data_IF_072592939208
#
_entry.id   IF_072592939208
#
_cell.length_a   1.000
_cell.length_b   1.000
_cell.length_c   1.000
_cell.angle_alpha   90.00
_cell.angle_beta   90.00
_cell.angle_gamma   90.00
#
_symmetry.space_group_name_H-M   'P 1'
#
loop_
_entity.id
_entity.type
_entity.pdbx_description
1 polymer ?
#
# COMPACT_ATOMS: atom_id res chain seq x y z
N UNK A 1 23.47 -13.27 -15.90
CA UNK A 1 23.41 -12.63 -14.24
C UNK A 1 23.23 -13.36 -13.63
N UNK A 2 23.99 -14.97 -13.13
CA UNK A 2 23.47 -15.36 -12.06
C UNK A 2 23.82 -15.51 -10.88
N UNK A 3 22.18 -14.42 -10.07
CA UNK A 3 22.36 -13.90 -8.57
C UNK A 3 22.16 -15.44 -7.77
N UNK A 4 23.32 -15.52 -6.74
CA UNK A 4 23.16 -17.02 -5.92
C UNK A 4 21.61 -16.77 -5.43
N UNK A 5 20.59 -18.08 -5.24
CA UNK A 5 19.54 -18.28 -4.49
C UNK A 5 19.53 -17.13 -3.02
N UNK A 6 18.36 -16.45 -3.21
CA UNK A 6 18.41 -15.39 -2.34
C UNK A 6 18.11 -16.41 -1.26
N UNK A 7 18.77 -16.41 0.49
CA UNK A 7 18.25 -16.64 1.53
C UNK A 7 16.89 -16.42 2.33
N UNK A 8 16.02 -16.44 1.32
CA UNK A 8 14.98 -15.67 2.00
C UNK A 8 13.57 -16.16 0.83
N UNK A 9 12.21 -16.24 1.97
CA UNK A 9 11.10 -16.45 1.19
C UNK A 9 10.30 -15.17 1.23
N UNK A 10 9.58 -15.03 0.11
CA UNK A 10 8.66 -13.68 0.56
C UNK A 10 6.94 -14.17 0.54
N UNK A 11 6.17 -13.75 1.59
CA UNK A 11 5.12 -13.65 1.95
C UNK A 11 4.51 -12.39 1.39
N UNK A 12 4.05 -12.41 0.45
CA UNK A 12 3.26 -11.08 0.36
C UNK A 12 1.37 -10.68 0.46
N UNK A 13 1.62 -9.85 0.92
CA UNK A 13 0.09 -9.23 1.56
C UNK A 13 -0.73 -8.26 0.05
N UNK A 14 -1.60 -7.94 -0.81
CA UNK A 14 -2.14 -7.10 -1.09
C UNK A 14 -1.34 -7.30 -3.27
N UNK A 15 -2.22 -7.51 -3.90
CA UNK A 15 -1.26 -6.74 -4.98
C UNK A 15 -0.76 -6.38 -5.69
N UNK A 16 -0.63 -4.96 -5.07
CA UNK A 16 0.04 -4.16 -5.14
C UNK A 16 1.67 -4.28 -4.98
N UNK A 17 2.12 -4.44 -3.80
CA UNK A 17 2.85 -5.48 -3.41
C UNK A 17 3.36 -6.52 -4.04
N UNK A 18 2.73 -7.26 -4.64
CA UNK A 18 3.27 -8.56 -5.53
C UNK A 18 3.58 -7.92 -7.39
N UNK A 19 2.84 -7.04 -7.33
CA UNK A 19 3.10 -6.35 -8.80
C UNK A 19 4.69 -5.86 -9.09
N UNK A 20 5.14 -4.76 -7.74
CA UNK A 20 5.92 -4.51 -7.30
C UNK A 20 7.41 -5.21 -7.33
N UNK A 21 6.93 -6.18 -6.43
CA UNK A 21 8.47 -7.46 -6.11
C UNK A 21 8.22 -8.56 -6.91
N UNK A 22 7.32 -8.93 -7.56
CA UNK A 22 7.35 -9.97 -9.20
C UNK A 22 8.34 -10.42 -9.94
N UNK A 23 8.95 -8.36 -10.36
CA UNK A 23 10.00 -8.01 -11.28
C UNK A 23 11.12 -8.32 -10.97
N UNK A 24 11.53 -8.12 -9.75
CA UNK A 24 12.74 -8.83 -9.45
C UNK A 24 13.04 -9.83 -8.47
N UNK A 25 11.92 -10.22 -7.73
CA UNK A 25 12.20 -11.25 -6.88
C UNK A 25 11.01 -12.21 -6.81
N UNK A 26 11.00 -12.83 -8.09
CA UNK A 26 9.67 -13.73 -8.26
C UNK A 26 9.84 -15.07 -8.04
N UNK A 27 11.27 -15.14 -8.12
CA UNK A 27 11.51 -16.81 -7.81
C UNK A 27 11.52 -17.23 -6.33
N UNK A 28 11.90 -15.94 -4.85
CA UNK A 28 11.48 -15.87 -3.41
C UNK A 28 10.02 -15.93 -2.92
N UNK A 29 8.88 -15.71 -4.07
CA UNK A 29 7.59 -15.23 -3.73
C UNK A 29 6.72 -16.76 -3.41
N UNK A 30 7.18 -17.26 -2.26
CA UNK A 30 6.50 -18.40 -1.73
C UNK A 30 4.71 -18.49 -1.67
N UNK A 31 4.46 -17.32 -1.14
CA UNK A 31 2.69 -17.63 -1.03
C UNK A 31 2.62 -15.83 -1.02
N UNK A 32 1.24 -15.66 -2.01
CA UNK A 32 0.69 -14.81 -1.67
C UNK A 32 -0.78 -14.04 -1.69
N UNK A 33 -1.26 -13.06 -0.82
CA UNK A 33 -2.77 -12.83 -0.43
C UNK A 33 -3.41 -11.64 -1.57
N UNK A 34 -4.42 -11.89 -2.31
CA UNK A 34 -5.34 -10.74 -2.61
C UNK A 34 -6.55 -10.24 -1.96
N UNK A 35 -6.87 -8.94 -2.87
CA UNK A 35 -8.04 -8.90 -1.73
C UNK A 35 -8.21 -8.20 -0.47
N UNK A 36 -6.88 -8.04 0.09
CA UNK A 36 -6.40 -7.26 1.42
C UNK A 36 -6.09 -5.53 1.88
N UNK A 37 -7.22 -5.46 2.60
CA UNK A 37 -7.39 -3.75 1.96
C UNK A 37 -8.04 -3.49 2.45
N UNK A 38 -9.28 -3.95 1.03
CA UNK A 38 -10.64 -3.45 0.72
C UNK A 38 -11.42 -3.40 2.19
N UNK A 39 -11.55 -3.56 2.97
CA UNK A 39 -12.22 -3.70 4.25
C UNK A 39 -11.34 -3.23 5.59
N UNK A 40 -11.86 -2.83 6.20
CA UNK A 40 -11.15 -2.95 7.85
C UNK A 40 -10.46 -3.89 8.39
N UNK A 41 -9.24 -4.35 8.29
CA UNK A 41 -8.80 -5.44 8.61
C UNK A 41 -8.86 -6.11 9.96
N UNK A 42 -9.74 -7.37 10.16
CA UNK A 42 -9.97 -7.87 11.75
C UNK A 42 -8.96 -9.07 11.94
N UNK A 43 -8.80 -9.24 13.07
CA UNK A 43 -8.06 -10.14 13.68
C UNK A 43 -8.41 -11.84 12.96
N UNK A 44 -9.78 -12.04 12.31
CA UNK A 44 -10.04 -13.18 11.65
C UNK A 44 -9.26 -13.41 10.46
N UNK A 45 -9.01 -12.13 9.77
CA UNK A 45 -8.34 -11.87 8.80
C UNK A 45 -6.94 -12.26 8.88
N UNK A 46 -6.62 -11.43 9.80
CA UNK A 46 -4.76 -11.72 10.34
C UNK A 46 -4.44 -13.22 10.79
N UNK A 47 -5.91 -14.03 10.90
CA UNK A 47 -5.85 -15.25 12.04
C UNK A 47 -5.52 -16.26 10.56
N UNK A 48 -6.67 -15.98 10.08
CA UNK A 48 -6.48 -16.95 8.48
C UNK A 48 -5.34 -16.90 7.69
N UNK A 49 -4.55 -15.56 7.56
CA UNK A 49 -3.42 -15.42 7.09
C UNK A 49 -2.11 -16.03 7.93
N UNK A 50 -1.88 -15.85 9.31
CA UNK A 50 -1.30 -17.02 9.58
C UNK A 50 -0.80 -18.17 9.78
N UNK A 51 -2.57 -18.98 9.60
CA UNK A 51 -2.72 -20.40 9.64
C UNK A 51 -2.22 -20.98 8.51
N UNK A 52 -1.93 -20.12 7.37
CA UNK A 52 -1.67 -20.24 5.93
C UNK A 52 -0.04 -19.76 5.62
N UNK A 53 0.60 -19.68 6.28
CA UNK A 53 1.93 -19.14 6.47
C UNK A 53 2.65 -20.29 7.47
N UNK A 54 1.70 -20.53 8.74
CA UNK A 54 2.62 -21.72 9.67
C UNK A 54 2.18 -23.19 8.94
N UNK A 55 1.59 -23.63 7.54
CA UNK A 55 1.89 -24.15 6.79
C UNK A 55 2.81 -24.53 5.72
N UNK A 56 3.60 -23.28 5.49
CA UNK A 56 4.77 -23.20 4.88
C UNK A 56 5.94 -24.02 6.30
N UNK A 57 7.24 -24.55 5.57
CA UNK A 57 7.69 -25.20 5.94
C UNK A 57 8.86 -24.69 7.29
N UNK A 58 9.09 -25.01 8.56
CA UNK A 58 9.70 -24.56 9.33
C UNK A 58 11.06 -24.30 9.37
N UNK A 59 11.50 -24.31 8.48
CA UNK A 59 12.94 -24.73 8.49
C UNK A 59 13.22 -22.81 8.12
N UNK A 60 12.28 -21.70 8.72
CA UNK A 60 13.00 -20.56 8.92
C UNK A 60 13.44 -20.07 10.25
N UNK A 61 14.71 -19.66 10.38
CA UNK A 61 15.01 -19.10 11.70
C UNK A 61 14.61 -17.86 12.03
N UNK A 62 14.49 -17.00 11.31
CA UNK A 62 13.45 -15.67 11.75
C UNK A 62 12.62 -15.62 10.63
N UNK A 63 11.01 -14.91 11.23
CA UNK A 63 9.75 -13.97 10.66
C UNK A 63 10.63 -12.93 10.62
N UNK A 64 10.26 -11.94 9.26
CA UNK A 64 10.38 -10.53 9.74
C UNK A 64 8.79 -10.00 8.96
N UNK A 65 8.07 -9.32 9.78
CA UNK A 65 6.71 -8.44 9.02
C UNK A 65 7.41 -6.94 8.43
N UNK A 66 7.40 -6.62 7.66
CA UNK A 66 7.64 -5.41 6.89
C UNK A 66 6.00 -4.49 6.37
N UNK A 67 5.98 -3.65 7.26
CA UNK A 67 4.56 -2.70 7.04
C UNK A 67 4.80 -0.98 7.43
N UNK A 68 4.02 -0.44 6.56
CA UNK A 68 3.62 0.83 6.85
C UNK A 68 3.57 1.38 8.00
N UNK A 69 4.30 1.60 8.98
CA UNK A 69 3.85 2.47 10.37
C UNK A 69 3.42 3.80 10.27
N UNK A 70 2.31 4.22 11.03
CA UNK A 70 1.87 5.65 10.85
C UNK A 70 1.97 6.51 11.86
N UNK A 71 2.94 7.34 11.05
CA UNK A 71 3.42 8.77 11.96
C UNK A 71 1.98 9.43 12.02
N UNK A 72 1.78 9.81 10.67
CA UNK A 72 0.49 11.15 11.20
C UNK A 72 0.01 11.12 9.78
N UNK A 73 -0.95 11.45 9.54
CA UNK A 73 -1.57 11.77 8.62
C UNK A 73 -1.50 12.05 7.25
N UNK A 74 0.04 12.96 6.83
CA UNK A 74 1.25 13.24 6.05
C UNK A 74 2.59 12.25 6.01
N UNK A 75 2.57 11.52 6.85
CA UNK A 75 4.00 10.43 6.88
C UNK A 75 3.52 9.28 7.44
N UNK A 76 4.10 8.54 6.86
CA UNK A 76 4.22 6.89 7.25
C UNK A 76 5.39 6.36 6.90
N UNK A 77 6.26 5.71 7.49
CA UNK A 77 7.36 4.66 7.64
C UNK A 77 7.75 3.50 7.24
N UNK A 78 8.26 2.92 6.75
CA UNK A 78 8.43 1.44 6.57
C UNK A 78 9.57 0.78 7.48
N UNK A 79 8.66 0.00 8.21
CA UNK A 79 9.31 -0.72 9.12
C UNK A 79 8.97 -2.31 9.50
N UNK A 80 10.10 -2.72 10.22
CA UNK A 80 10.44 -4.25 10.36
C UNK A 80 9.90 -4.62 11.69
N UNK A 81 8.86 -5.70 12.05
CA UNK A 81 8.91 -6.16 13.48
C UNK A 81 9.44 -7.56 13.06
N UNK A 82 10.42 -8.48 13.89
CA UNK A 82 10.46 -9.70 13.98
C UNK A 82 9.19 -10.27 14.70
N UNK A 83 8.61 -10.76 14.08
CA UNK A 83 8.06 -12.23 14.72
C UNK A 83 8.80 -13.70 15.51
N UNK A 84 8.97 -13.78 16.53
CA UNK A 84 10.20 -14.80 17.24
C UNK A 84 9.20 -16.46 17.44
N UNK A 85 10.02 -17.13 16.94
CA UNK A 85 9.80 -18.61 16.73
C UNK A 85 10.00 -18.87 18.51
N UNK A 86 9.90 -20.55 18.64
CA UNK A 86 10.28 -20.63 19.61
C UNK A 86 11.62 -21.04 20.73
N UNK A 87 12.34 -21.35 19.14
CA UNK A 87 13.66 -21.21 19.67
C UNK A 87 14.38 -20.05 20.21
N UNK A 88 13.68 -18.32 19.89
CA UNK A 88 14.34 -17.28 19.88
C UNK A 88 13.28 -16.97 21.52
N UNK A 89 12.30 -17.83 21.74
CA UNK A 89 11.89 -17.00 23.09
C UNK A 89 12.32 -17.81 24.12
N UNK A 90 12.81 -18.90 23.66
CA UNK A 90 12.86 -20.13 24.59
C UNK A 90 15.00 -19.68 24.96
N UNK A 91 15.59 -19.40 24.04
CA UNK A 91 16.69 -18.74 24.24
C UNK A 91 17.21 -17.06 24.92
N UNK A 92 15.85 -16.73 24.99
CA UNK A 92 15.89 -15.13 25.62
C UNK A 92 16.16 -15.46 27.20
N UNK A 93 17.14 -13.90 27.35
CA UNK A 93 17.65 -14.32 28.99
C UNK A 93 17.20 -14.34 30.29
N UNK A 94 15.54 -14.03 30.28
CA UNK A 94 14.75 -14.26 31.03
C UNK A 94 14.07 -15.16 31.29
N UNK A 95 13.76 -16.24 30.06
CA UNK A 95 13.12 -17.40 29.66
C UNK A 95 12.78 -18.08 31.10
N UNK A 96 14.65 -18.38 31.72
CA UNK A 96 14.28 -19.08 32.92
C UNK A 96 13.49 -18.85 34.11
N UNK A 97 13.24 -17.55 34.15
CA UNK A 97 12.43 -17.08 35.51
C UNK A 97 10.72 -17.34 35.11
N UNK A 98 10.09 -17.80 34.22
CA UNK A 98 9.45 -18.37 34.19
C UNK A 98 8.92 -19.98 33.67
N UNK A 99 7.75 -20.46 34.81
CA UNK A 99 7.46 -22.10 34.31
C UNK A 99 6.53 -21.87 33.08
N UNK A 100 7.24 -22.16 31.81
CA UNK A 100 5.98 -22.71 30.76
C UNK A 100 6.18 -24.03 30.30
N UNK A 101 4.78 -24.02 30.63
CA UNK A 101 4.79 -25.96 29.72
C UNK A 101 5.03 -25.91 27.94
N UNK A 102 5.85 -26.93 27.78
CA UNK A 102 6.19 -26.71 25.84
C UNK A 102 4.87 -26.26 25.34
N UNK A 103 3.71 -27.04 25.25
CA UNK A 103 2.73 -26.92 24.68
C UNK A 103 1.84 -25.42 24.54
N UNK A 104 2.45 -24.60 25.78
CA UNK A 104 2.17 -23.24 26.07
C UNK A 104 2.82 -22.56 24.78
N UNK A 105 4.13 -22.80 24.71
CA UNK A 105 4.82 -21.84 23.76
C UNK A 105 4.58 -21.89 22.44
N UNK A 106 4.38 -23.01 21.91
CA UNK A 106 3.69 -23.03 20.44
C UNK A 106 2.41 -22.49 19.99
N UNK A 107 1.32 -22.29 21.37
CA UNK A 107 -0.16 -21.62 21.19
C UNK A 107 0.26 -19.99 21.51
N UNK A 108 1.95 -19.61 22.25
CA UNK A 108 1.82 -18.03 22.31
C UNK A 108 2.74 -18.17 20.66
N UNK A 109 3.66 -18.80 20.24
CA UNK A 109 4.20 -18.48 19.05
C UNK A 109 3.08 -18.21 18.40
N UNK A 110 1.88 -18.63 17.56
CA UNK A 110 0.52 -18.63 16.90
C UNK A 110 -0.10 -17.48 17.15
N UNK A 111 -0.17 -17.21 18.54
CA UNK A 111 -0.93 -16.70 18.23
C UNK A 111 0.24 -14.80 18.89
N UNK A 112 0.56 -14.68 18.97
CA UNK A 112 1.93 -13.86 18.45
C UNK A 112 2.28 -13.24 17.16
N UNK A 113 2.36 -14.09 16.23
CA UNK A 113 2.48 -13.85 14.59
C UNK A 113 0.88 -13.46 14.14
N UNK A 114 0.08 -14.34 14.43
CA UNK A 114 -1.45 -13.47 14.14
C UNK A 114 -1.70 -11.93 14.78
N UNK A 115 -1.35 -11.55 15.84
CA UNK A 115 -1.45 -10.56 16.41
C UNK A 115 -0.37 -9.42 15.91
N UNK A 116 0.44 -9.72 15.28
CA UNK A 116 1.65 -9.23 14.86
C UNK A 116 1.07 -8.74 13.58
N UNK A 117 0.62 -9.64 12.89
CA UNK A 117 0.17 -9.16 11.55
C UNK A 117 -0.90 -8.45 11.45
N UNK A 118 -2.08 -9.00 12.62
CA UNK A 118 -2.97 -7.93 12.62
C UNK A 118 -2.73 -6.42 13.00
N UNK A 119 -1.57 -6.28 13.74
CA UNK A 119 -0.84 -4.88 14.26
C UNK A 119 -0.86 -4.31 12.88
N UNK A 120 0.25 -4.95 11.91
CA UNK A 120 0.74 -4.72 10.84
C UNK A 120 -0.57 -4.00 9.48
N UNK A 121 -1.48 -4.86 9.53
CA UNK A 121 -3.01 -4.80 9.03
C UNK A 121 -3.36 -3.08 8.93
N UNK A 122 -3.65 -3.17 10.36
CA UNK A 122 -4.62 -2.30 10.85
C UNK A 122 -3.90 -0.93 10.57
N UNK A 123 -2.15 -0.76 10.58
CA UNK A 123 -1.38 0.72 10.60
C UNK A 123 -1.28 0.55 9.11
N UNK A 124 -0.76 -0.22 8.39
CA UNK A 124 -0.91 -0.40 6.99
C UNK A 124 -2.56 0.10 6.49
N UNK A 125 -3.85 -0.52 6.91
CA UNK A 125 -4.41 0.26 6.37
C UNK A 125 -5.13 1.71 6.74
N UNK A 126 -4.61 2.09 7.85
CA UNK A 126 -4.69 3.76 8.25
C UNK A 126 -3.82 4.60 7.42
N UNK A 127 -2.40 4.24 6.76
CA UNK A 127 -1.08 4.38 6.22
C UNK A 127 -1.94 4.83 5.05
N UNK A 128 -2.50 3.68 4.07
CA UNK A 128 -3.28 3.54 2.91
C UNK A 128 -4.13 4.89 2.62
N UNK A 129 -5.18 4.69 3.73
CA UNK A 129 -6.31 5.56 3.83
C UNK A 129 -5.75 6.88 3.80
N UNK A 130 -4.79 7.54 4.53
CA UNK A 130 -4.43 8.86 4.80
C UNK A 130 -3.63 9.23 3.63
N UNK A 131 -2.78 8.20 2.79
CA UNK A 131 -2.25 8.26 1.68
C UNK A 131 -2.83 8.75 0.57
N UNK A 132 -4.30 8.24 0.23
CA UNK A 132 -4.88 8.17 -0.57
C UNK A 132 -5.62 9.37 -0.75
N UNK A 133 -6.21 9.62 0.87
CA UNK A 133 -6.83 10.94 0.81
C UNK A 133 -5.77 12.03 0.69
N UNK A 134 -4.84 12.41 0.56
CA UNK A 134 -3.95 13.15 0.62
C UNK A 134 -3.61 13.19 -1.16
N UNK A 135 -3.50 12.47 -1.98
CA UNK A 135 -3.35 12.37 -3.25
C UNK A 135 -4.41 12.53 -3.95
N UNK A 136 -5.80 12.39 -3.44
CA UNK A 136 -6.89 13.15 -4.00
C UNK A 136 -6.99 14.92 -3.96
N UNK A 137 -6.61 15.21 -2.49
CA UNK A 137 -6.77 16.05 -2.13
C UNK A 137 -6.09 16.90 -3.32
N UNK A 138 -4.51 16.56 -3.47
CA UNK A 138 -3.65 17.14 -4.23
C UNK A 138 -4.38 17.31 -5.63
N UNK A 139 -4.61 16.00 -6.14
CA UNK A 139 -5.68 15.99 -7.55
C UNK A 139 -6.72 17.02 -7.64
N UNK A 140 -7.52 17.34 -6.80
CA UNK A 140 -8.42 18.33 -6.91
C UNK A 140 -7.84 19.45 -6.66
N UNK A 141 -7.09 19.83 -5.96
CA UNK A 141 -6.07 21.29 -6.26
C UNK A 141 -5.70 21.51 -7.58
N UNK A 142 -5.02 20.21 -8.03
CA UNK A 142 -4.28 20.38 -9.67
C UNK A 142 -5.19 20.88 -10.46
N UNK A 143 -6.54 20.03 -10.40
CA UNK A 143 -7.82 19.86 -10.92
C UNK A 143 -8.35 21.23 -11.59
N UNK A 144 -8.48 21.86 -10.06
CA UNK A 144 -8.90 23.82 -9.74
C UNK A 144 -7.91 24.65 -10.33
N UNK A 145 -6.70 24.38 -10.72
CA UNK A 145 -6.28 25.27 -11.46
C UNK A 145 -5.96 24.95 -12.60
N UNK A 146 -6.33 23.89 -13.07
CA UNK A 146 -6.63 23.73 -14.55
C UNK A 146 -7.80 23.97 -15.11
N UNK A 147 -8.81 23.52 -14.40
CA UNK A 147 -10.19 24.27 -14.68
C UNK A 147 -10.36 25.89 -15.03
N UNK A 148 -9.83 26.75 -13.93
CA UNK A 148 -9.54 28.28 -13.82
C UNK A 148 -8.74 28.72 -15.00
N UNK A 149 -7.53 27.66 -15.36
CA UNK A 149 -6.67 28.22 -16.16
C UNK A 149 -7.61 27.89 -17.96
N UNK A 150 -8.14 26.66 -18.17
CA UNK A 150 -9.39 26.66 -19.11
C UNK A 150 -10.47 27.87 -18.94
N UNK A 151 -11.07 28.00 -17.89
CA UNK A 151 -11.79 29.31 -18.23
C UNK A 151 -11.53 30.50 -18.78
N UNK A 152 -10.30 30.70 -18.25
CA UNK A 152 -9.65 31.76 -19.14
C UNK A 152 -9.44 31.93 -20.43
N UNK A 153 -8.73 31.05 -20.96
CA UNK A 153 -8.63 29.99 -22.37
C UNK A 153 -9.88 30.28 -23.07
N UNK A 154 -11.38 29.45 -22.80
CA UNK A 154 -12.34 29.26 -23.09
C UNK A 154 -12.54 30.79 -23.90
N UNK A 155 -13.09 31.82 -22.45
CA UNK A 155 -13.55 33.28 -22.69
C UNK A 155 -12.48 33.68 -23.93
N UNK A 156 -11.43 34.29 -23.91
CA UNK A 156 -10.71 34.47 -24.81
C UNK A 156 -11.14 33.65 -26.30
N UNK A 157 -11.24 32.57 -26.55
CA UNK A 157 -11.60 32.24 -27.81
C UNK A 157 -12.47 32.39 -28.09
N UNK A 158 -13.78 32.06 -27.21
CA UNK A 158 -15.25 32.61 -27.33
C UNK A 158 -15.43 34.41 -27.86
N UNK A 159 -14.16 34.79 -27.16
CA UNK A 159 -14.41 36.56 -27.72
C UNK A 159 -13.92 36.74 -29.11
N UNK A 160 -13.15 36.05 -29.60
CA UNK A 160 -12.21 36.02 -30.71
C UNK A 160 -13.18 35.43 -31.88
N UNK A 161 -13.92 34.39 -31.79
CA UNK A 161 -14.97 33.68 -32.53
C UNK A 161 -15.97 34.64 -32.65
N UNK A 162 -16.19 35.90 -31.90
CA UNK A 162 -17.19 36.24 -31.79
C UNK A 162 -17.24 37.19 -32.84
N UNK A 163 -16.00 37.97 -32.55
CA UNK A 163 -15.37 39.42 -32.91
C UNK A 163 -15.37 39.22 -34.40
N UNK A 164 -14.29 37.27 -34.92
CA UNK A 164 -14.26 37.08 -35.97
C UNK A 164 -15.38 36.94 -36.84
N UNK A 165 -16.72 36.24 -35.94
CA UNK A 165 -17.55 36.43 -37.21
C UNK A 165 -18.77 37.80 -37.28
N UNK A 166 -18.50 38.84 -35.90
CA UNK A 166 -18.33 40.11 -36.63
C UNK A 166 -18.00 40.91 -37.80
N UNK A 167 -16.53 39.91 -38.14
CA UNK A 167 -15.96 41.12 -38.95
C UNK A 167 -16.59 40.41 -40.50
N UNK A 168 -16.74 38.58 -40.68
CA UNK A 168 -17.08 38.22 -41.61
C UNK A 168 -18.49 38.84 -42.25
N UNK A 169 -19.34 39.13 -40.97
CA UNK A 169 -20.56 39.85 -41.56
C UNK A 169 -20.38 41.64 -42.41
N UNK A 170 -19.45 42.36 -41.46
CA UNK A 170 -19.15 43.57 -42.10
C UNK A 170 -18.27 43.66 -43.26
N UNK A 171 -17.41 42.66 -43.17
CA UNK A 171 -17.27 42.48 -45.13
C UNK A 171 -17.81 41.58 -46.00
N UNK A 172 -19.11 41.23 -45.62
CA UNK A 172 -19.74 40.63 -46.99
C UNK A 172 -21.30 41.43 -47.03
N UNK A 173 -21.06 42.32 -45.89
CA UNK A 173 -21.98 43.81 -46.04
C UNK A 173 -21.46 44.85 -46.83
N UNK A 174 -20.21 45.14 -46.57
CA UNK A 174 -19.48 46.38 -47.49
C UNK A 174 -19.18 46.05 -48.51
N UNK A 175 -19.28 44.72 -49.03
CA UNK A 175 -18.68 44.03 -50.35
C UNK A 175 -20.15 43.84 -51.22
N UNK A 176 -21.75 44.24 -50.59
CA UNK A 176 -23.05 44.12 -51.37
C UNK A 176 -23.28 45.23 -51.78
N UNK A 177 -22.33 46.33 -50.82
CA UNK A 177 -22.82 48.02 -51.26
C UNK A 177 -22.19 48.36 -52.21
N UNK A 178 -21.16 48.05 -52.60
CA UNK A 178 -20.46 48.65 -54.34
C UNK A 178 -20.72 47.69 -55.41
#
# INVERSE_FOLDING_TARGET
MNEEPADYDLVILGEKCKAQLSRGNAKQISLTFSNIGKDIPTFADAQAIADQISLLSQDYAETKIMYNKFVNAQAYEPTVIPAYSEEAVTQSPNFSSFEVDQEVLANLQEYSLANSLFWALAEGHACEQSARRNAMDNASKNAGDMIDRYQILFNRTRQAVITGELVEIITGAAASEG
#
